data_IF_829800194414
#
_entry.id   IF_829800194414
#
_cell.length_a   1.000
_cell.length_b   1.000
_cell.length_c   1.000
_cell.angle_alpha   90.00
_cell.angle_beta   90.00
_cell.angle_gamma   90.00
#
_symmetry.space_group_name_H-M   'P 1'
#
loop_
_entity.id
_entity.type
_entity.pdbx_description
1 polymer ?
#
# COMPACT_ATOMS: atom_id res chain seq x y z
N UNK A 1 10.71 46.85 8.34
CA UNK A 1 10.44 45.57 8.96
C UNK A 1 11.27 44.50 8.76
N UNK A 2 12.14 43.88 9.69
CA UNK A 2 13.75 43.48 9.71
C UNK A 2 13.27 42.08 8.87
N UNK A 3 14.44 41.53 8.26
CA UNK A 3 14.45 40.74 7.33
C UNK A 3 14.48 39.08 7.64
N UNK A 4 14.96 39.21 9.20
CA UNK A 4 14.97 38.46 9.86
C UNK A 4 14.14 37.87 9.99
N UNK A 5 12.78 38.40 10.01
CA UNK A 5 11.35 37.52 10.55
C UNK A 5 10.80 37.52 9.14
N UNK A 6 11.19 38.01 7.68
CA UNK A 6 10.73 37.55 6.85
C UNK A 6 11.44 36.32 5.91
N UNK A 7 12.66 35.84 6.64
CA UNK A 7 13.68 34.78 6.45
C UNK A 7 13.12 33.12 7.95
N UNK A 8 12.86 33.90 9.05
CA UNK A 8 11.52 32.75 9.94
C UNK A 8 10.25 32.29 9.22
N UNK A 9 9.73 33.37 8.23
CA UNK A 9 8.66 33.00 8.01
C UNK A 9 8.65 31.74 6.19
N UNK A 10 9.79 32.47 6.01
CA UNK A 10 10.11 31.53 4.86
C UNK A 10 10.54 30.25 5.29
N UNK A 11 11.19 29.65 6.22
CA UNK A 11 11.61 28.41 6.87
C UNK A 11 10.72 27.73 7.83
N UNK A 12 9.25 28.56 7.85
CA UNK A 12 8.18 28.08 8.20
C UNK A 12 6.97 27.36 7.66
N UNK A 13 7.43 28.06 6.14
CA UNK A 13 6.60 27.19 5.05
C UNK A 13 7.65 26.10 4.77
N UNK A 14 8.66 26.09 4.76
CA UNK A 14 9.41 25.50 4.20
C UNK A 14 9.19 24.37 5.37
N UNK A 15 9.21 24.31 6.34
CA UNK A 15 9.09 23.15 7.29
C UNK A 15 7.67 22.20 6.87
N UNK A 16 6.44 23.27 7.08
CA UNK A 16 5.38 22.95 6.62
C UNK A 16 4.95 21.96 5.61
N UNK A 17 5.67 22.72 4.46
CA UNK A 17 5.71 21.80 3.26
C UNK A 17 6.30 20.36 3.45
N UNK A 18 7.53 20.34 4.04
CA UNK A 18 8.28 19.00 4.52
C UNK A 18 7.55 18.24 5.17
N UNK A 19 6.89 18.65 6.13
CA UNK A 19 5.96 18.09 6.99
C UNK A 19 4.36 17.67 6.67
N UNK A 20 4.07 18.37 5.28
CA UNK A 20 3.18 18.00 4.74
C UNK A 20 3.07 16.69 3.41
N UNK A 21 4.16 16.80 2.86
CA UNK A 21 4.69 15.74 1.70
C UNK A 21 5.20 14.45 2.73
N UNK A 22 5.91 14.46 4.42
CA UNK A 22 5.93 13.42 5.53
C UNK A 22 4.48 12.75 5.22
N UNK A 23 3.64 13.85 5.84
CA UNK A 23 2.41 12.96 6.20
C UNK A 23 1.31 12.24 5.12
N UNK A 24 1.68 12.86 3.95
CA UNK A 24 1.20 12.20 2.71
C UNK A 24 1.54 11.02 2.19
N UNK A 25 3.33 10.80 2.44
CA UNK A 25 3.78 9.56 2.07
C UNK A 25 3.42 8.62 3.35
N UNK A 26 3.02 8.76 4.81
CA UNK A 26 2.90 8.00 5.80
C UNK A 26 1.38 7.35 5.21
N UNK A 27 0.57 8.54 4.68
CA UNK A 27 -0.77 7.66 4.55
C UNK A 27 -0.98 7.08 3.89
N UNK A 28 -0.06 7.36 2.73
CA UNK A 28 0.20 6.84 1.18
C UNK A 28 0.35 5.33 1.79
N UNK A 29 1.58 5.42 2.53
CA UNK A 29 1.64 3.59 3.27
C UNK A 29 0.84 3.04 3.52
N UNK A 30 -0.11 3.62 4.82
CA UNK A 30 -0.88 3.12 5.60
C UNK A 30 -2.36 2.60 4.95
N UNK A 31 -2.36 2.96 3.58
CA UNK A 31 -3.44 2.43 3.03
C UNK A 31 -2.92 1.89 1.80
N UNK A 32 -2.08 1.81 1.49
CA UNK A 32 -1.55 0.51 1.02
C UNK A 32 -1.15 -0.61 1.72
N UNK A 33 -0.84 -0.56 2.92
CA UNK A 33 -0.69 -1.78 3.94
C UNK A 33 -2.33 -2.11 4.54
N UNK A 34 -3.06 -1.71 4.44
CA UNK A 34 -4.41 -1.93 4.44
C UNK A 34 -5.15 -2.75 3.62
N UNK A 35 -5.12 -2.29 2.17
CA UNK A 35 -5.20 -3.07 0.84
C UNK A 35 -4.48 -4.28 0.89
N UNK A 36 -3.41 -4.27 1.21
CA UNK A 36 -2.40 -6.09 1.19
C UNK A 36 -3.02 -6.90 2.57
N UNK A 37 -3.58 -6.38 3.33
CA UNK A 37 -3.88 -6.57 4.69
C UNK A 37 -5.71 -7.68 4.10
N UNK A 38 -6.40 -6.70 3.26
CA UNK A 38 -7.44 -7.02 2.97
C UNK A 38 -7.24 -8.32 1.84
N UNK A 39 -6.60 -8.31 0.96
CA UNK A 39 -5.97 -9.16 -0.26
C UNK A 39 -5.52 -10.32 0.70
N UNK A 40 -4.59 -10.37 1.91
CA UNK A 40 -4.15 -11.46 2.18
C UNK A 40 -5.14 -12.15 2.82
N UNK A 41 -5.86 -11.85 3.64
CA UNK A 41 -7.14 -12.35 4.10
C UNK A 41 -8.19 -12.67 2.62
N UNK A 42 -8.45 -12.16 1.57
CA UNK A 42 -9.27 -12.68 0.62
C UNK A 42 -8.06 -13.58 0.05
N UNK A 43 -7.04 -14.01 -0.44
CA UNK A 43 -5.98 -15.13 -0.21
C UNK A 43 -6.39 -16.53 0.60
N UNK A 44 -6.51 -16.11 1.95
CA UNK A 44 -6.83 -17.28 2.97
C UNK A 44 -8.19 -17.71 2.68
N UNK A 45 -8.93 -16.98 2.36
CA UNK A 45 -10.24 -17.31 2.50
C UNK A 45 -10.07 -18.14 0.88
N UNK A 46 -10.17 -17.61 -0.08
CA UNK A 46 -9.75 -18.87 -1.75
C UNK A 46 -9.02 -19.54 -1.80
N UNK A 47 -7.98 -19.68 -0.87
CA UNK A 47 -7.21 -21.19 -0.93
C UNK A 47 -8.04 -22.33 -0.13
N UNK A 48 -8.48 -22.29 0.62
CA UNK A 48 -9.87 -22.73 1.72
C UNK A 48 -10.76 -22.95 1.05
N UNK A 49 -11.68 -22.33 0.24
CA UNK A 49 -12.36 -22.76 -0.99
C UNK A 49 -11.68 -23.64 -1.65
N UNK A 50 -10.71 -23.57 -2.44
CA UNK A 50 -10.42 -24.71 -3.33
C UNK A 50 -9.96 -25.81 -2.69
N UNK A 51 -9.37 -26.15 -2.01
CA UNK A 51 -9.27 -27.49 -1.10
C UNK A 51 -10.41 -27.99 -0.52
N UNK A 52 -11.33 -27.07 -0.48
CA UNK A 52 -12.60 -27.46 0.28
C UNK A 52 -13.55 -28.01 -1.68
N UNK A 53 -13.21 -27.48 -2.20
CA UNK A 53 -14.39 -27.97 -3.39
C UNK A 53 -13.80 -28.95 -3.95
N UNK A 54 -14.92 -30.04 -4.66
CA UNK A 54 -14.95 -31.16 -5.02
C UNK A 54 -14.89 -31.25 -7.17
N UNK A 55 -15.59 -30.09 -7.43
CA UNK A 55 -15.86 -30.09 -8.69
C UNK A 55 -14.95 -29.22 -9.43
N UNK A 56 -14.33 -30.03 -10.21
CA UNK A 56 -13.07 -29.95 -10.86
C UNK A 56 -13.01 -28.88 -11.73
N UNK A 57 -14.59 -28.13 -11.83
CA UNK A 57 -14.42 -27.24 -12.57
C UNK A 57 -14.49 -25.52 -11.97
N UNK A 58 -15.14 -25.73 -10.90
CA UNK A 58 -14.95 -24.68 -9.31
C UNK A 58 -14.46 -24.32 -8.89
N UNK A 59 -13.14 -25.88 -8.86
CA UNK A 59 -11.97 -25.54 -8.36
C UNK A 59 -10.75 -25.05 -9.10
N UNK A 60 -10.84 -25.11 -9.98
CA UNK A 60 -10.04 -24.65 -11.44
C UNK A 60 -10.11 -23.41 -11.01
N UNK A 61 -11.53 -22.79 -11.38
CA UNK A 61 -12.19 -20.97 -11.44
C UNK A 61 -11.64 -20.51 -9.99
N UNK A 62 -11.72 -20.91 -8.92
CA UNK A 62 -11.45 -20.73 -7.46
C UNK A 62 -9.65 -20.36 -7.28
N UNK A 63 -8.94 -21.27 -7.80
CA UNK A 63 -7.51 -21.59 -7.89
C UNK A 63 -7.07 -20.24 -9.15
N UNK A 64 -7.53 -19.92 -10.50
CA UNK A 64 -7.31 -18.53 -11.11
C UNK A 64 -7.90 -17.64 -10.38
N UNK A 65 -8.76 -17.50 -9.80
CA UNK A 65 -8.50 -16.17 -9.19
C UNK A 65 -8.12 -16.11 -7.95
N UNK A 66 -7.34 -16.91 -6.95
CA UNK A 66 -6.39 -17.21 -6.13
C UNK A 66 -4.85 -16.37 -6.61
N UNK A 67 -4.91 -17.27 -8.13
CA UNK A 67 -3.78 -16.52 -9.15
C UNK A 67 -3.67 -14.77 -8.90
N UNK A 68 -4.56 -14.57 -9.46
CA UNK A 68 -5.09 -13.11 -9.71
C UNK A 68 -4.51 -12.79 -8.43
N UNK A 69 -5.26 -12.77 -7.05
CA UNK A 69 -4.83 -12.42 -5.80
C UNK A 69 -3.83 -12.37 -5.32
N UNK A 70 -2.69 -13.41 -5.33
CA UNK A 70 -1.68 -13.78 -5.46
C UNK A 70 -0.56 -12.51 -6.30
N UNK A 71 -0.69 -12.48 -7.19
CA UNK A 71 -0.28 -11.74 -8.35
C UNK A 71 -0.28 -9.74 -7.59
N UNK A 72 -1.99 -9.60 -7.65
CA UNK A 72 -1.75 -8.59 -7.17
C UNK A 72 -1.33 -8.10 -5.99
N UNK A 73 -1.17 -8.86 -4.54
CA UNK A 73 -0.94 -8.42 -3.59
C UNK A 73 0.79 -8.83 -3.63
N UNK A 74 1.23 -9.29 -4.36
CA UNK A 74 2.87 -9.34 -4.79
C UNK A 74 3.43 -7.94 -4.95
N UNK A 75 2.22 -7.22 -6.37
CA UNK A 75 2.66 -6.07 -7.05
C UNK A 75 2.62 -5.10 -5.95
N UNK A 76 1.61 -5.09 -4.91
CA UNK A 76 1.47 -3.96 -3.66
C UNK A 76 2.25 -4.03 -3.21
N UNK A 77 2.98 -5.26 -2.82
CA UNK A 77 4.52 -5.46 -1.64
C UNK A 77 5.37 -4.62 -2.49
N UNK A 78 5.40 -5.21 -3.84
CA UNK A 78 6.80 -4.14 -4.13
C UNK A 78 6.51 -2.97 -4.52
N UNK A 79 5.61 -2.31 -4.33
CA UNK A 79 4.74 -0.98 -4.64
C UNK A 79 5.45 -0.35 -2.94
N UNK A 80 5.36 -1.47 -2.12
CA UNK A 80 5.25 -0.63 -0.57
C UNK A 80 7.17 -0.76 -0.72
N UNK A 81 7.54 -1.81 -1.14
CA UNK A 81 9.72 -1.79 -1.32
C UNK A 81 9.79 -0.47 -1.90
N UNK A 82 9.71 0.05 -3.26
CA UNK A 82 9.85 1.01 -3.79
C UNK A 82 9.81 2.13 -2.55
N UNK A 83 8.73 2.38 -2.04
CA UNK A 83 8.18 3.50 -1.06
C UNK A 83 9.53 3.20 0.08
N UNK A 84 9.86 2.21 0.36
CA UNK A 84 11.12 2.41 1.05
C UNK A 84 12.21 2.83 0.88
N UNK A 85 12.51 2.20 -0.62
CA UNK A 85 14.25 2.65 -1.38
C UNK A 85 14.38 3.98 -1.93
N UNK A 86 13.53 4.54 -2.19
CA UNK A 86 13.22 6.28 -2.31
C UNK A 86 12.45 6.92 -0.67
N UNK A 87 12.99 7.28 0.45
CA UNK A 87 13.29 8.53 1.34
C UNK A 87 14.06 9.73 0.18
N UNK A 88 12.52 10.31 -0.59
CA UNK A 88 12.88 11.51 -0.93
C UNK A 88 13.00 12.60 0.77
#
# INVERSE_FOLDING_TARGET
MTDKVKYRKLLRRVKAFLDADFRAQVQMREDIQQVLGKLKKRQHKLQRLVDEEFDAGAQRQLAEELELVKAQRKKGIEVLRSLDRDPS
#
